data_IF_488751187590
#
_entry.id   IF_488751187590
#
_cell.length_a   1.000
_cell.length_b   1.000
_cell.length_c   1.000
_cell.angle_alpha   90.00
_cell.angle_beta   90.00
_cell.angle_gamma   90.00
#
_symmetry.space_group_name_H-M   'P 1'
#
loop_
_entity.id
_entity.type
_entity.pdbx_description
1 polymer ?
#
# COMPACT_ATOMS: atom_id res chain seq x y z
N UNK A 1 15.16 -18.60 5.93
CA UNK A 1 14.16 -17.54 5.60
C UNK A 1 14.47 -16.82 4.14
N UNK A 2 13.52 -16.93 3.18
CA UNK A 2 13.70 -16.43 1.76
C UNK A 2 14.13 -14.85 1.73
N UNK A 3 14.99 -14.60 0.44
CA UNK A 3 15.50 -13.10 0.34
C UNK A 3 14.62 -12.16 0.83
N UNK A 4 13.18 -12.45 0.07
CA UNK A 4 11.84 -11.67 -0.06
C UNK A 4 11.72 -11.60 1.59
N UNK A 5 11.76 -12.59 2.24
CA UNK A 5 11.40 -12.62 3.76
C UNK A 5 11.88 -11.95 4.56
N UNK A 6 13.39 -11.78 4.37
CA UNK A 6 14.80 -11.11 5.06
C UNK A 6 14.57 -9.63 4.62
N UNK A 7 14.27 -9.05 3.00
CA UNK A 7 13.97 -7.74 2.59
C UNK A 7 12.81 -7.40 3.32
N UNK A 8 11.27 -8.58 3.57
CA UNK A 8 9.88 -7.71 4.09
C UNK A 8 10.28 -7.06 5.96
N UNK A 9 10.88 -8.13 6.28
CA UNK A 9 11.34 -7.67 7.44
C UNK A 9 12.43 -6.63 7.78
N UNK A 10 13.64 -6.40 7.00
CA UNK A 10 14.48 -5.20 7.14
C UNK A 10 13.46 -4.16 6.72
N UNK A 11 12.32 -4.18 5.67
CA UNK A 11 11.37 -2.91 5.39
C UNK A 11 10.78 -2.21 6.44
N UNK A 12 10.20 -4.24 7.50
CA UNK A 12 9.39 -3.52 8.49
C UNK A 12 10.07 -3.16 9.67
N UNK A 13 11.05 -3.31 10.02
CA UNK A 13 11.72 -2.79 11.07
C UNK A 13 12.19 -1.06 10.91
N UNK A 14 12.87 -1.00 9.73
CA UNK A 14 13.11 0.35 9.03
C UNK A 14 11.63 1.25 8.81
N UNK A 15 10.19 1.33 8.76
CA UNK A 15 9.34 1.43 8.97
C UNK A 15 8.81 1.88 10.81
N UNK A 16 8.89 0.61 11.15
CA UNK A 16 9.04 0.76 12.68
C UNK A 16 9.67 2.06 12.98
N UNK A 17 10.65 1.91 13.25
CA UNK A 17 11.87 2.63 13.28
C UNK A 17 11.16 4.10 13.10
N UNK A 18 11.12 4.46 11.66
CA UNK A 18 10.51 5.79 11.22
C UNK A 18 9.20 6.22 11.96
N UNK A 19 8.32 4.87 12.36
CA UNK A 19 7.40 5.31 12.94
C UNK A 19 7.21 5.97 14.40
N UNK A 20 8.41 5.32 15.46
CA UNK A 20 8.77 5.06 16.47
C UNK A 20 9.48 6.87 16.49
N UNK A 21 10.49 6.84 15.64
CA UNK A 21 10.76 8.44 15.36
C UNK A 21 9.94 9.64 15.34
N UNK A 22 9.24 10.13 14.18
CA UNK A 22 7.86 10.64 14.14
C UNK A 22 7.31 10.84 14.99
N UNK A 23 6.39 9.77 15.74
CA UNK A 23 5.84 9.49 16.99
C UNK A 23 6.33 10.33 17.86
N UNK A 24 8.33 9.89 18.47
CA UNK A 24 8.45 11.17 19.64
C UNK A 24 8.68 12.23 19.37
N UNK A 25 9.65 13.12 18.15
CA UNK A 25 8.64 14.17 17.67
C UNK A 25 7.31 14.90 17.78
N UNK A 26 6.26 13.89 17.41
CA UNK A 26 5.05 14.22 17.80
C UNK A 26 5.13 14.35 18.87
N UNK A 27 5.13 13.54 19.70
CA UNK A 27 4.80 14.21 21.51
C UNK A 27 5.85 14.94 21.84
N UNK A 28 7.10 15.47 21.61
CA UNK A 28 7.68 16.91 22.18
C UNK A 28 8.19 17.97 21.75
N UNK A 29 7.77 17.86 19.77
CA UNK A 29 7.44 18.74 19.05
C UNK A 29 6.97 18.99 18.26
N UNK A 30 5.74 18.83 18.27
CA UNK A 30 4.56 18.68 17.55
C UNK A 30 4.70 20.11 16.32
N UNK A 31 5.19 21.46 16.76
CA UNK A 31 5.32 22.37 16.33
C UNK A 31 6.26 22.43 15.06
N UNK A 32 7.13 21.80 14.80
CA UNK A 32 8.23 21.12 14.34
C UNK A 32 7.92 20.65 13.31
N UNK A 33 6.87 19.87 13.42
CA UNK A 33 6.53 18.81 12.49
C UNK A 33 5.34 19.31 11.98
N UNK A 34 4.75 20.33 12.65
CA UNK A 34 3.47 21.57 11.86
C UNK A 34 4.48 21.99 10.53
N UNK A 35 5.69 23.38 11.03
CA UNK A 35 6.41 23.88 10.41
C UNK A 35 7.05 22.66 8.96
N UNK A 36 7.37 21.84 9.54
CA UNK A 36 7.95 20.90 8.33
C UNK A 36 7.17 21.22 7.23
N UNK A 37 6.01 20.82 7.69
CA UNK A 37 4.92 19.80 6.84
C UNK A 37 4.04 21.60 5.78
N UNK A 38 4.40 22.60 6.54
CA UNK A 38 3.82 23.85 5.79
C UNK A 38 5.06 23.99 5.11
N UNK A 39 5.87 23.88 5.11
CA UNK A 39 7.46 25.05 4.41
C UNK A 39 6.84 24.37 3.00
N UNK A 40 7.33 25.57 2.44
CA UNK A 40 7.07 25.89 0.95
C UNK A 40 7.61 24.79 0.43
N UNK A 41 7.02 24.08 -0.70
CA UNK A 41 7.56 23.09 -1.50
C UNK A 41 8.00 23.56 -2.67
N UNK A 42 9.75 24.44 -2.79
CA UNK A 42 10.00 24.87 -3.81
C UNK A 42 10.62 24.21 -4.67
N UNK A 43 10.22 24.07 -6.12
CA UNK A 43 11.20 23.34 -7.25
C UNK A 43 12.45 23.86 -7.43
N UNK A 44 12.67 24.82 -7.45
CA UNK A 44 13.62 25.75 -7.61
C UNK A 44 14.86 25.65 -6.26
N UNK A 45 15.83 25.32 -6.75
CA UNK A 45 17.22 26.06 -5.70
C UNK A 45 16.95 27.84 -4.88
N UNK A 46 16.07 27.31 -3.78
CA UNK A 46 16.29 28.57 -3.23
C UNK A 46 17.80 28.37 -2.46
N UNK A 47 17.98 29.90 -1.71
CA UNK A 47 19.35 29.61 -0.80
C UNK A 47 19.50 28.80 -0.06
N UNK A 48 18.70 27.85 0.20
CA UNK A 48 18.79 26.91 1.32
C UNK A 48 18.91 25.58 1.07
N UNK A 49 19.11 25.28 -0.48
CA UNK A 49 19.43 23.86 -0.90
C UNK A 49 18.29 22.68 -0.68
N UNK A 50 18.55 21.46 -1.05
CA UNK A 50 17.77 20.37 -0.72
C UNK A 50 16.79 19.70 0.88
N UNK A 51 15.66 20.21 1.15
CA UNK A 51 15.51 19.93 2.20
C UNK A 51 15.31 18.84 2.42
N UNK A 52 15.03 18.44 3.72
CA UNK A 52 14.50 16.40 3.61
C UNK A 52 13.21 16.44 3.43
N UNK A 53 12.25 16.89 2.72
CA UNK A 53 11.13 16.93 2.10
C UNK A 53 11.29 16.42 1.10
N UNK A 54 11.97 17.00 -0.01
CA UNK A 54 12.52 16.63 -1.16
C UNK A 54 13.43 15.32 -1.47
N UNK A 55 13.96 14.83 -0.35
CA UNK A 55 14.49 13.33 -0.68
C UNK A 55 13.21 12.59 -0.30
N UNK A 56 12.45 13.08 1.04
CA UNK A 56 11.25 11.97 1.15
C UNK A 56 10.42 11.99 -0.29
N UNK A 57 10.24 12.95 -0.75
CA UNK A 57 9.39 13.13 -1.82
C UNK A 57 9.84 12.49 -2.76
N UNK A 58 11.32 12.40 -3.29
CA UNK A 58 12.15 11.84 -4.51
C UNK A 58 11.73 10.22 -3.83
N UNK A 59 12.22 9.81 -2.81
CA UNK A 59 12.36 8.17 -2.11
C UNK A 59 10.48 8.01 -2.18
N UNK A 60 9.60 8.81 -2.07
CA UNK A 60 8.15 7.93 -2.21
C UNK A 60 7.81 7.62 -3.60
N UNK A 61 8.08 8.67 -4.56
CA UNK A 61 8.29 8.88 -5.58
C UNK A 61 8.40 7.83 -6.61
N UNK A 62 9.50 7.05 -6.25
CA UNK A 62 10.40 6.71 -7.43
C UNK A 62 10.06 4.98 -6.89
N UNK A 63 9.68 4.61 -5.59
CA UNK A 63 8.68 3.36 -4.99
C UNK A 63 7.45 3.59 -6.09
N UNK A 64 6.53 4.44 -5.82
CA UNK A 64 4.96 4.55 -6.67
C UNK A 64 5.45 4.34 -8.02
N UNK A 65 6.78 5.00 -8.99
CA UNK A 65 6.96 4.31 -10.55
C UNK A 65 7.46 3.40 -10.19
N UNK A 66 7.97 2.44 -9.44
CA UNK A 66 8.53 1.01 -9.62
C UNK A 66 7.54 -0.20 -9.18
N UNK A 67 6.30 0.48 -8.91
CA UNK A 67 4.81 -0.55 -8.95
C UNK A 67 4.09 -0.22 -10.20
N UNK A 68 3.73 1.30 -10.82
CA UNK A 68 3.74 1.37 -12.15
C UNK A 68 4.70 0.73 -13.27
N UNK A 69 5.91 -0.29 -12.86
CA UNK A 69 6.55 -0.72 -13.50
C UNK A 69 7.45 -1.90 -12.99
N UNK A 70 6.55 -3.18 -12.85
CA UNK A 70 7.18 -3.85 -11.52
C UNK A 70 8.37 -4.53 -12.32
N UNK A 71 9.86 -4.18 -11.07
CA UNK A 71 10.93 -4.46 -11.40
C UNK A 71 11.04 -6.26 -10.88
N UNK A 72 12.18 -6.95 -11.10
CA UNK A 72 12.07 -8.60 -11.14
C UNK A 72 12.36 -8.65 -9.29
N UNK A 73 12.66 -7.35 -8.57
CA UNK A 73 12.80 -7.88 -7.23
C UNK A 73 11.93 -7.34 -6.16
N UNK A 74 10.23 -7.28 -7.06
CA UNK A 74 9.21 -7.08 -6.31
C UNK A 74 8.48 -7.83 -5.91
N UNK A 75 7.68 -8.34 -4.98
CA UNK A 75 6.74 -9.17 -4.90
C UNK A 75 6.28 -9.86 -6.29
N UNK A 76 5.88 -11.41 -6.10
CA UNK A 76 5.29 -11.86 -7.08
C UNK A 76 3.32 -11.19 -6.99
N UNK A 77 3.00 -11.11 -5.83
CA UNK A 77 1.84 -10.59 -5.32
C UNK A 77 1.53 -8.62 -6.31
N UNK A 78 2.99 -8.52 -6.32
CA UNK A 78 3.08 -6.86 -7.63
C UNK A 78 2.66 -7.41 -9.21
N UNK A 79 3.59 -8.34 -9.38
CA UNK A 79 4.08 -8.65 -10.69
C UNK A 79 2.96 -9.79 -11.24
N UNK A 80 2.17 -10.05 -10.28
CA UNK A 80 0.61 -10.96 -10.83
C UNK A 80 0.21 -10.17 -12.29
N UNK A 81 0.60 -8.74 -11.85
CA UNK A 81 -0.09 -7.92 -13.20
C UNK A 81 0.22 -7.99 -14.63
N UNK A 82 1.42 -8.84 -15.40
CA UNK A 82 2.24 -9.31 -15.98
C UNK A 82 2.01 -9.85 -16.50
N UNK A 83 2.11 -9.80 -17.64
CA UNK A 83 2.08 -11.20 -18.68
C UNK A 83 3.15 -12.07 -18.78
N UNK A 84 4.17 -11.86 -18.31
CA UNK A 84 5.11 -12.56 -18.35
C UNK A 84 5.27 -13.78 -17.07
N UNK A 85 4.28 -13.34 -16.26
CA UNK A 85 4.33 -13.71 -14.89
C UNK A 85 2.50 -14.79 -15.08
N UNK A 86 2.29 -14.80 -16.35
CA UNK A 86 1.12 -15.44 -16.55
C UNK A 86 1.04 -16.86 -16.86
N UNK A 87 1.03 -18.19 -16.33
CA UNK A 87 1.04 -19.08 -16.93
C UNK A 87 -0.14 -20.30 -16.87
N UNK A 88 -0.66 -20.13 -18.17
CA UNK A 88 -2.35 -20.56 -17.72
C UNK A 88 -2.52 -22.05 -17.19
N UNK A 89 -3.53 -22.37 -16.49
CA UNK A 89 -3.80 -23.76 -15.84
C UNK A 89 -4.48 -24.23 -17.04
N UNK A 90 -4.41 -25.56 -17.46
CA UNK A 90 -4.58 -26.36 -18.86
C UNK A 90 -6.37 -26.31 -18.31
N UNK A 91 -7.56 -26.28 -18.80
CA UNK A 91 -8.58 -26.33 -19.03
C UNK A 91 -9.55 -25.74 -17.74
N UNK A 92 -9.13 -24.77 -17.19
CA UNK A 92 -9.91 -23.77 -16.29
C UNK A 92 -11.20 -22.79 -16.72
N UNK A 93 -12.15 -23.23 -15.65
CA UNK A 93 -13.57 -22.65 -16.34
C UNK A 93 -13.41 -21.45 -16.19
N UNK A 94 -14.32 -20.57 -17.79
CA UNK A 94 -14.57 -19.31 -17.63
C UNK A 94 -15.52 -18.44 -16.84
N UNK A 95 -16.74 -20.03 -16.66
CA UNK A 95 -17.87 -19.12 -15.58
C UNK A 95 -17.51 -19.30 -14.21
N UNK A 96 -16.35 -19.63 -13.74
CA UNK A 96 -15.80 -19.64 -12.50
C UNK A 96 -14.73 -18.57 -12.22
N UNK A 97 -14.23 -18.11 -13.46
CA UNK A 97 -13.18 -16.96 -13.41
C UNK A 97 -13.95 -15.99 -13.28
N UNK A 98 -15.62 -15.45 -13.90
CA UNK A 98 -16.66 -14.43 -13.73
C UNK A 98 -17.26 -14.15 -12.60
N UNK A 99 -17.55 -15.56 -11.78
CA UNK A 99 -17.97 -15.63 -10.68
C UNK A 99 -16.96 -14.59 -9.48
N UNK A 100 -15.81 -15.78 -9.94
CA UNK A 100 -14.70 -15.04 -8.67
C UNK A 100 -14.13 -13.69 -9.14
N UNK A 101 -14.03 -12.82 -10.64
CA UNK A 101 -13.92 -11.82 -10.28
C UNK A 101 -15.49 -10.96 -9.69
N UNK A 102 -16.74 -11.40 -10.21
CA UNK A 102 -17.66 -10.72 -9.51
C UNK A 102 -18.00 -10.36 -7.79
N UNK A 103 -17.37 -11.50 -7.19
CA UNK A 103 -17.00 -12.10 -5.43
C UNK A 103 -16.10 -10.46 -5.81
N UNK A 104 -14.79 -10.61 -6.03
CA UNK A 104 -13.85 -9.90 -5.70
C UNK A 104 -14.05 -8.69 -6.15
N UNK A 105 -14.70 -8.05 -7.00
CA UNK A 105 -15.46 -6.78 -7.62
C UNK A 105 -16.26 -5.81 -6.08
N UNK A 106 -16.97 -6.79 -5.74
CA UNK A 106 -17.78 -6.18 -5.08
C UNK A 106 -17.18 -6.35 -3.53
N UNK A 107 -16.33 -7.03 -2.90
CA UNK A 107 -15.19 -6.85 -1.66
C UNK A 107 -14.48 -6.08 -1.60
N UNK A 108 -14.11 -5.26 -3.11
CA UNK A 108 -13.23 -4.57 -2.93
C UNK A 108 -13.93 -3.01 -2.64
N UNK A 109 -15.14 -3.27 -3.59
CA UNK A 109 -15.70 -2.21 -3.31
C UNK A 109 -16.36 -2.17 -1.58
N UNK A 110 -16.56 -2.92 -1.12
CA UNK A 110 -16.76 -2.67 0.26
C UNK A 110 -15.52 -2.48 1.34
N UNK A 111 -14.36 -2.92 0.93
CA UNK A 111 -12.86 -2.15 1.34
C UNK A 111 -12.59 -0.91 0.92
N UNK A 112 -12.89 -0.38 -0.25
CA UNK A 112 -12.63 0.96 -0.39
C UNK A 112 -13.68 1.54 0.50
N UNK A 113 -15.50 1.17 0.15
CA UNK A 113 -16.25 2.44 0.88
C UNK A 113 -15.80 2.32 2.68
N UNK A 114 -15.38 1.39 3.30
CA UNK A 114 -14.96 1.38 4.43
C UNK A 114 -13.58 2.05 4.69
N UNK A 115 -12.33 1.75 3.85
CA UNK A 115 -11.54 2.92 4.27
C UNK A 115 -11.71 4.32 3.81
N UNK A 116 -12.82 5.20 2.71
CA UNK A 116 -13.05 6.26 2.66
C UNK A 116 -13.96 6.57 3.98
N UNK A 117 -14.79 6.07 4.13
CA UNK A 117 -15.83 6.26 5.41
C UNK A 117 -14.75 6.45 6.53
N UNK A 118 -13.69 5.28 6.95
CA UNK A 118 -12.59 5.81 8.01
C UNK A 118 -11.99 6.81 7.97
N UNK A 119 -11.82 7.01 6.74
CA UNK A 119 -11.08 7.98 6.27
C UNK A 119 -11.49 9.77 6.69
N UNK A 120 -13.16 9.44 6.56
CA UNK A 120 -14.04 10.68 6.04
C UNK A 120 -13.87 11.14 7.66
N UNK A 121 -14.06 10.00 8.84
CA UNK A 121 -13.82 10.80 10.44
C UNK A 121 -12.50 11.90 10.65
N UNK A 122 -11.75 11.11 10.16
CA UNK A 122 -10.60 12.18 10.05
C UNK A 122 -10.56 13.75 9.44
N UNK A 123 -10.52 13.31 8.05
CA UNK A 123 -12.02 14.53 7.42
C UNK A 123 -12.52 15.45 7.88
N UNK A 124 -13.32 15.10 8.84
CA UNK A 124 -14.21 16.02 9.66
C UNK A 124 -13.52 16.34 10.93
N UNK A 125 -12.72 15.60 11.72
CA UNK A 125 -12.47 16.43 12.62
C UNK A 125 -11.47 16.78 12.26
N UNK A 126 -10.23 17.39 11.26
CA UNK A 126 -9.53 18.27 10.51
C UNK A 126 -10.26 19.30 10.21
N UNK A 127 -11.56 19.24 9.42
CA UNK A 127 -11.98 20.40 9.06
C UNK A 127 -12.62 21.67 10.48
N UNK A 128 -13.11 20.46 11.29
CA UNK A 128 -13.00 21.16 12.52
C UNK A 128 -12.43 21.93 13.24
N UNK A 129 -11.13 21.66 12.93
CA UNK A 129 -9.96 21.76 13.34
C UNK A 129 -9.35 21.71 15.19
N UNK A 130 -10.34 20.14 15.36
CA UNK A 130 -9.79 18.98 16.40
C UNK A 130 -8.74 18.62 16.50
N UNK A 131 -7.85 18.37 15.01
CA UNK A 131 -6.90 17.64 14.55
C UNK A 131 -6.30 18.75 13.61
N UNK A 132 -4.55 19.03 13.81
CA UNK A 132 -3.98 19.59 12.66
C UNK A 132 -3.23 18.85 11.28
N UNK A 133 -2.69 19.90 11.13
CA UNK A 133 -1.25 18.97 9.91
C UNK A 133 -0.52 18.11 10.23
N UNK A 134 -0.02 18.62 11.25
CA UNK A 134 0.92 17.46 12.35
C UNK A 134 0.30 15.85 12.23
N UNK A 135 -1.18 15.87 12.99
CA UNK A 135 -1.88 14.89 12.87
C UNK A 135 -2.15 14.12 11.77
N UNK A 136 -2.54 14.70 10.66
CA UNK A 136 -3.12 13.98 9.38
C UNK A 136 -1.25 13.40 8.83
N UNK A 137 -0.33 13.83 9.14
CA UNK A 137 1.13 13.39 9.38
C UNK A 137 1.28 12.32 10.04
N UNK A 138 0.93 12.12 11.07
CA UNK A 138 1.22 10.84 12.05
C UNK A 138 0.34 9.94 10.90
N UNK A 139 -0.69 10.24 10.92
CA UNK A 139 -1.85 9.86 10.39
C UNK A 139 -1.09 8.69 9.14
N UNK A 140 -0.48 9.06 8.34
CA UNK A 140 0.06 8.53 7.09
C UNK A 140 1.00 7.88 7.60
N UNK A 141 1.74 8.38 8.11
CA UNK A 141 2.90 7.35 8.63
C UNK A 141 2.60 6.39 9.58
N UNK A 142 1.57 5.79 9.95
CA UNK A 142 1.00 4.88 10.72
C UNK A 142 0.19 4.03 9.52
N UNK A 143 0.02 4.36 8.85
CA UNK A 143 -0.61 3.87 7.58
C UNK A 143 0.81 2.94 6.46
N UNK A 144 1.63 3.96 6.61
CA UNK A 144 2.59 3.45 6.46
C UNK A 144 3.44 2.36 6.45
N UNK A 145 3.16 2.14 8.67
CA UNK A 145 4.02 0.90 9.01
C UNK A 145 2.99 0.01 8.89
N UNK A 146 1.26 0.39 9.07
CA UNK A 146 0.56 -0.67 9.19
C UNK A 146 -0.10 -1.15 7.60
N UNK A 147 1.05 -1.05 6.38
CA UNK A 147 1.19 -1.51 4.97
C UNK A 147 1.64 -3.09 5.86
N UNK A 148 3.05 -2.61 6.12
CA UNK A 148 3.72 -4.24 6.24
C UNK A 148 3.41 -4.67 7.47
N UNK A 149 2.64 -4.31 8.80
CA UNK A 149 2.03 -5.27 9.36
C UNK A 149 0.63 -5.97 8.57
N UNK A 150 -0.13 -5.42 7.76
CA UNK A 150 -0.83 -6.07 7.22
C UNK A 150 -0.40 -7.27 6.35
N UNK A 151 1.06 -6.80 5.67
CA UNK A 151 1.47 -8.16 4.79
C UNK A 151 2.23 -9.12 5.84
N UNK A 152 2.80 -8.64 6.75
CA UNK A 152 4.00 -10.05 7.24
C UNK A 152 2.97 -10.62 8.63
N UNK A 153 2.28 -9.70 9.33
CA UNK A 153 1.43 -10.21 10.52
C UNK A 153 -0.20 -10.88 10.41
N UNK A 154 -1.33 -9.90 10.15
CA UNK A 154 -2.23 -9.42 10.17
C UNK A 154 -3.06 -8.71 9.54
N UNK A 155 -3.76 -9.10 8.48
CA UNK A 155 -4.86 -7.82 7.45
C UNK A 155 -5.89 -7.74 8.01
N UNK A 156 -6.65 -6.88 8.38
CA UNK A 156 -7.73 -6.69 8.83
C UNK A 156 -8.79 -7.20 7.56
N UNK A 157 -8.05 -6.54 6.23
CA UNK A 157 -9.32 -6.74 5.29
C UNK A 157 -9.17 -8.08 4.59
N UNK A 158 -8.25 -8.81 4.28
CA UNK A 158 -7.76 -9.99 3.96
C UNK A 158 -8.42 -10.99 5.28
N UNK A 159 -8.73 -10.50 6.55
CA UNK A 159 -10.01 -11.68 7.18
C UNK A 159 -11.10 -11.71 7.08
N UNK A 160 -11.47 -10.17 7.54
CA UNK A 160 -13.03 -10.04 7.31
C UNK A 160 -13.77 -9.60 6.42
N UNK A 161 -13.20 -8.96 4.96
CA UNK A 161 -13.41 -8.79 3.98
C UNK A 161 -13.35 -10.02 2.37
N UNK A 162 -12.01 -9.86 2.30
CA UNK A 162 -11.32 -10.51 0.80
C UNK A 162 -11.67 -12.23 1.34
N UNK A 163 -11.30 -12.97 2.54
CA UNK A 163 -11.03 -14.03 2.80
C UNK A 163 -10.35 -14.67 1.81
N UNK A 164 -9.09 -14.18 1.58
CA UNK A 164 -8.20 -14.78 0.53
C UNK A 164 -7.19 -15.69 1.52
N UNK A 165 -6.84 -16.49 1.45
CA UNK A 165 -5.86 -17.92 2.26
C UNK A 165 -4.40 -16.92 1.82
N UNK A 166 -3.86 -16.06 1.29
CA UNK A 166 -2.48 -15.53 1.03
C UNK A 166 -2.64 -13.92 0.47
N UNK A 167 -1.67 -13.39 0.75
CA UNK A 167 -2.18 -11.80 0.20
C UNK A 167 -1.34 -12.11 -0.69
N UNK A 168 -0.80 -13.13 -1.47
CA UNK A 168 -0.17 -12.62 -2.97
C UNK A 168 -1.79 -12.64 -3.83
N UNK A 169 -2.36 -13.73 -3.30
CA UNK A 169 -4.12 -13.62 -4.33
C UNK A 169 -4.48 -12.44 -3.60
N UNK A 170 -4.25 -11.73 -3.00
CA UNK A 170 -5.66 -10.62 -2.65
C UNK A 170 -5.78 -9.36 -4.18
N UNK A 171 -6.68 -9.03 -4.19
CA UNK A 171 -7.01 -8.46 -5.55
C UNK A 171 -6.35 -6.87 -4.73
N UNK A 172 -6.62 -6.09 -3.50
CA UNK A 172 -6.27 -5.29 -3.15
C UNK A 172 -4.94 -5.00 -2.64
N UNK A 173 -3.72 -5.86 -3.19
CA UNK A 173 -2.19 -6.07 -2.69
C UNK A 173 -1.60 -4.53 -3.24
N UNK A 174 -2.00 -3.84 -3.76
CA UNK A 174 -1.38 -2.35 -4.28
C UNK A 174 -2.08 -1.50 -3.88
N UNK A 175 -3.00 -1.47 -2.96
CA UNK A 175 -3.58 -0.15 -3.17
C UNK A 175 -2.97 0.82 -1.57
N UNK A 176 -1.76 -0.25 -0.84
CA UNK A 176 -1.36 0.42 0.02
C UNK A 176 -0.69 1.72 -0.24
N UNK A 177 -0.20 2.58 -1.44
CA UNK A 177 0.06 3.75 -1.67
C UNK A 177 -0.78 4.38 -1.33
N UNK A 178 -2.31 4.28 -2.26
CA UNK A 178 -3.41 5.00 -2.41
C UNK A 178 -3.63 5.35 -0.63
N UNK A 179 -3.94 4.15 -0.20
CA UNK A 179 -4.36 4.51 1.44
C UNK A 179 -3.71 5.23 2.47
N UNK A 180 -2.16 4.61 2.31
CA UNK A 180 -1.41 5.44 3.23
C UNK A 180 -1.55 7.23 2.78
N UNK A 181 -1.70 7.14 1.72
CA UNK A 181 -1.41 8.82 1.07
C UNK A 181 -3.02 9.42 1.33
N UNK A 182 -3.97 8.95 1.42
CA UNK A 182 -5.25 9.25 1.63
C UNK A 182 -5.29 10.63 2.53
N UNK A 183 -4.81 10.22 3.46
CA UNK A 183 -4.98 12.05 4.88
C UNK A 183 -4.14 12.83 4.20
N UNK A 184 -3.03 12.90 3.21
CA UNK A 184 -2.17 13.69 2.30
C UNK A 184 -3.43 15.02 1.50
N UNK A 185 -4.74 14.29 1.27
CA UNK A 185 -5.20 15.07 0.38
C UNK A 185 -5.40 16.09 0.59
N UNK A 186 -5.80 16.62 2.48
CA UNK A 186 -6.20 17.27 3.02
C UNK A 186 -5.29 18.46 3.30
N UNK A 187 -3.79 18.34 3.29
CA UNK A 187 -2.94 18.89 3.31
C UNK A 187 -2.24 19.69 2.31
N UNK A 188 -2.63 21.14 2.16
CA UNK A 188 -2.91 21.68 0.95
C UNK A 188 -1.38 21.91 0.59
N UNK A 189 -0.86 21.41 0.43
CA UNK A 189 0.85 21.95 -0.40
C UNK A 189 1.57 20.80 -1.70
N UNK A 190 2.04 20.71 -2.41
CA UNK A 190 2.72 20.09 -3.38
C UNK A 190 3.06 18.87 -2.93
N UNK A 191 3.75 18.35 -2.11
CA UNK A 191 4.47 17.21 -1.54
C UNK A 191 2.76 16.49 -1.35
N UNK A 192 2.27 16.81 -0.47
CA UNK A 192 1.39 16.02 -0.48
C UNK A 192 0.52 15.84 -1.40
N UNK A 193 0.00 16.87 -2.39
CA UNK A 193 -1.14 16.62 -3.20
C UNK A 193 -0.24 15.81 -4.59
N UNK A 194 1.17 15.94 -4.46
CA UNK A 194 2.02 15.04 -5.90
C UNK A 194 1.82 13.67 -5.42
N UNK A 195 2.15 13.38 -4.07
CA UNK A 195 2.11 11.69 -3.57
C UNK A 195 0.99 11.14 -3.73
N UNK A 196 -0.42 11.68 -2.86
CA UNK A 196 -1.79 11.44 -2.95
C UNK A 196 -2.43 11.14 -5.25
N UNK A 197 -2.28 12.28 -6.07
CA UNK A 197 -2.33 12.23 -6.89
C UNK A 197 -0.83 11.16 -8.17
N UNK A 198 0.06 10.99 -7.50
CA UNK A 198 0.81 9.77 -8.25
C UNK A 198 -0.47 8.21 -7.63
N UNK A 199 -0.37 8.53 -6.17
CA UNK A 199 -0.72 6.83 -5.32
C UNK A 199 -1.79 6.75 -6.34
N UNK A 200 -3.09 7.40 -6.59
CA UNK A 200 -3.71 7.43 -7.23
C UNK A 200 -3.99 6.51 -8.71
N UNK A 201 -2.97 7.02 -9.52
CA UNK A 201 -2.32 7.09 -10.75
C UNK A 201 -2.00 5.19 -10.44
N UNK A 202 -1.59 5.01 -9.79
CA UNK A 202 -0.33 3.72 -9.53
C UNK A 202 -2.08 2.76 -9.18
N UNK A 203 -2.89 2.71 -8.63
CA UNK A 203 -4.55 2.60 -8.25
C UNK A 203 -5.63 2.79 -9.26
N UNK A 204 -5.18 3.35 -10.37
CA UNK A 204 -6.21 3.14 -11.61
C UNK A 204 -5.79 2.24 -12.84
N UNK A 205 -4.26 2.57 -12.31
CA UNK A 205 -3.46 1.50 -13.77
C UNK A 205 -3.34 0.06 -13.04
N UNK A 206 -3.47 -0.31 -11.24
CA UNK A 206 -3.85 -1.72 -11.19
C UNK A 206 -5.30 -2.52 -11.13
N UNK A 207 -6.20 -1.27 -11.16
CA UNK A 207 -7.74 -1.53 -11.37
C UNK A 207 -7.90 -1.77 -13.46
N UNK A 208 -7.31 -0.99 -13.96
CA UNK A 208 -7.72 -0.90 -15.09
C UNK A 208 -6.82 -2.22 -15.89
N UNK A 209 -5.96 -2.69 -15.35
CA UNK A 209 -4.85 -4.04 -15.86
C UNK A 209 -5.50 -4.90 -15.53
N UNK A 210 -6.60 -5.04 -14.29
CA UNK A 210 -7.57 -6.31 -13.28
C UNK A 210 -8.21 -6.10 -14.37
N UNK A 211 -9.07 -5.00 -14.36
CA UNK A 211 -10.28 -5.33 -15.64
C UNK A 211 -10.16 -5.82 -16.74
N UNK A 212 -8.84 -5.78 -17.20
CA UNK A 212 -8.70 -5.99 -19.15
C UNK A 212 -8.43 -7.59 -18.98
N UNK A 213 -7.08 -7.97 -18.13
CA UNK A 213 -7.06 -9.24 -17.77
C UNK A 213 -7.04 -9.99 -16.31
N UNK A 214 -8.28 -9.77 -16.03
CA UNK A 214 -8.58 -10.39 -14.51
C UNK A 214 -8.03 -12.38 -14.69
N UNK A 215 -7.67 -12.90 -15.51
CA UNK A 215 -7.32 -14.92 -15.58
C UNK A 215 -5.84 -14.38 -14.77
N UNK A 216 -5.14 -13.46 -14.49
CA UNK A 216 -3.75 -13.32 -14.47
C UNK A 216 -3.62 -12.88 -12.87
N UNK A 217 -4.81 -12.75 -11.75
CA UNK A 217 -5.12 -12.11 -10.31
C UNK A 217 -5.59 -13.53 -9.76
N UNK A 218 -5.57 -14.68 -10.97
CA UNK A 218 -6.78 -15.62 -9.74
C UNK A 218 -5.59 -16.89 -9.95
N UNK A 219 -5.83 -17.94 -9.14
CA UNK A 219 -4.82 -19.04 -8.72
C UNK A 219 -5.74 -20.48 -9.61
N UNK A 220 -6.52 -20.15 -9.66
CA UNK A 220 -7.36 -21.08 -10.31
C UNK A 220 -7.04 -20.78 -11.91
N UNK A 221 -6.47 -19.69 -12.84
CA UNK A 221 -6.31 -19.17 -14.55
C UNK A 221 -4.48 -19.10 -14.45
N UNK A 222 -4.01 -19.03 -13.07
CA UNK A 222 -2.62 -18.84 -13.23
C UNK A 222 -1.72 -19.49 -12.33
N UNK A 223 -0.94 -20.32 -12.41
CA UNK A 223 -0.19 -21.45 -11.93
C UNK A 223 1.06 -21.23 -10.94
N UNK A 224 1.40 -19.89 -11.34
CA UNK A 224 2.39 -18.89 -10.43
C UNK A 224 1.70 -18.49 -9.04
N UNK A 225 0.53 -18.46 -9.35
CA UNK A 225 -0.28 -18.03 -8.03
C UNK A 225 -0.20 -19.19 -7.10
N UNK A 226 -0.45 -19.98 -7.20
CA UNK A 226 -0.34 -21.38 -6.77
C UNK A 226 0.26 -22.13 -5.31
N UNK A 227 0.26 -22.46 -4.73
CA UNK A 227 1.11 -22.22 -3.38
C UNK A 227 2.42 -23.56 -3.73
N UNK A 228 2.14 -23.90 -4.96
CA UNK A 228 3.44 -24.85 -5.19
C UNK A 228 4.45 -24.50 -5.82
N UNK A 229 4.24 -23.12 -6.85
CA UNK A 229 4.95 -22.66 -6.95
C UNK A 229 5.46 -21.01 -6.60
N UNK A 230 5.32 -20.62 -5.01
CA UNK A 230 5.53 -19.66 -3.92
C UNK A 230 6.97 -20.06 -3.87
N UNK A 231 7.57 -19.10 -3.81
CA UNK A 231 9.45 -18.60 -3.96
C UNK A 231 9.17 -17.60 -2.11
N UNK A 232 8.35 -17.27 -2.02
CA UNK A 232 7.82 -16.19 -1.19
C UNK A 232 7.70 -16.80 0.31
N UNK A 233 6.88 -17.12 0.23
CA UNK A 233 6.55 -18.31 1.76
C UNK A 233 6.68 -17.25 2.72
N UNK A 234 6.06 -15.93 2.69
CA UNK A 234 5.29 -14.88 3.84
C UNK A 234 4.35 -15.62 4.55
N UNK A 235 3.59 -16.24 3.68
CA UNK A 235 2.35 -16.70 4.92
C UNK A 235 2.93 -17.91 6.15
N UNK A 236 3.92 -18.75 5.84
CA UNK A 236 4.80 -19.28 6.56
C UNK A 236 4.74 -18.69 8.58
N UNK A 237 5.16 -17.02 8.20
CA UNK A 237 5.29 -16.13 9.81
C UNK A 237 3.92 -15.83 9.93
N UNK A 238 2.78 -15.84 8.93
CA UNK A 238 1.42 -15.64 10.00
C UNK A 238 0.83 -16.98 10.19
N UNK A 239 1.20 -18.08 9.78
CA UNK A 239 0.45 -19.42 10.07
C UNK A 239 1.75 -19.67 11.14
N UNK A 240 3.03 -19.43 11.70
CA UNK A 240 3.48 -19.67 13.32
C UNK A 240 2.51 -19.12 14.17
N UNK A 241 2.12 -17.48 14.06
CA UNK A 241 1.75 -16.74 15.06
C UNK A 241 0.27 -17.37 15.26
N UNK A 242 -0.22 -17.92 14.24
CA UNK A 242 -1.73 -18.43 14.74
C UNK A 242 -1.60 -19.80 15.44
N UNK A 243 -0.30 -20.20 15.67
CA UNK A 243 -0.61 -21.74 16.11
C UNK A 243 0.44 -21.65 17.05
N UNK A 244 0.72 -20.25 17.91
CA UNK A 244 1.16 -20.16 19.27
C UNK A 244 -0.21 -19.38 20.04
#
# INVERSE_FOLDING_TARGET
>A
MTRMMKRALINFFFRLFVFIFIFGLYLTKKEMLFEFMTHEFTFGISEYGISPLHALWFVFMVMMIQHIFPNKELSMAYKKGKIEEFEEVPGYSRLELLEFVQNMNVKAWIVMLSWLIFNAVFAVLYLFKIIDVADMLMLTVFFYLSDYLCILFFCPFQTAIMHNRCCINCRIYDWGHFMMFTPMLFIKNFFSWSLFFTSLIVLIRWEVNYAKHPERFWYGSNQRLQCSQCKEKLCVIKNKLKKE
#
